data_IF_778326235199
#
_entry.id   IF_778326235199
#
_cell.length_a   1.000
_cell.length_b   1.000
_cell.length_c   1.000
_cell.angle_alpha   90.00
_cell.angle_beta   90.00
_cell.angle_gamma   90.00
#
_symmetry.space_group_name_H-M   'P 1'
#
loop_
_entity.id
_entity.type
_entity.pdbx_description
1 polymer ?
#
# COMPACT_ATOMS: atom_id res chain seq x y z
N UNK A 1 -14.16 3.35 -8.46
CA UNK A 1 -13.02 3.17 -8.11
C UNK A 1 -12.41 5.00 -8.17
N UNK A 2 -11.83 5.89 -7.13
CA UNK A 2 -11.53 7.45 -6.28
C UNK A 2 -10.84 7.58 -7.17
N UNK A 3 -10.22 8.67 -7.34
CA UNK A 3 -8.68 9.17 -8.10
C UNK A 3 -8.00 8.81 -7.07
N UNK A 4 -7.93 8.53 -5.81
CA UNK A 4 -6.97 8.27 -5.13
C UNK A 4 -6.59 6.66 -4.81
N UNK A 5 -7.16 6.28 -5.15
CA UNK A 5 -6.99 4.30 -5.10
C UNK A 5 -5.60 3.87 -6.62
N UNK A 6 -6.29 4.69 -7.52
CA UNK A 6 -5.57 4.48 -8.98
C UNK A 6 -4.04 4.89 -8.40
N UNK A 7 -4.13 6.16 -7.32
CA UNK A 7 -2.50 6.84 -7.45
C UNK A 7 -1.99 6.12 -6.23
N UNK A 8 -2.10 5.22 -5.25
CA UNK A 8 -1.78 4.46 -4.13
C UNK A 8 -1.66 2.94 -4.93
N UNK A 9 -2.60 2.43 -6.20
CA UNK A 9 -1.88 1.46 -6.74
C UNK A 9 -0.70 1.75 -7.55
N UNK A 10 -0.38 2.81 -8.30
CA UNK A 10 0.79 3.35 -8.83
C UNK A 10 1.49 3.34 -7.73
N UNK A 11 1.74 4.19 -6.77
CA UNK A 11 2.75 4.05 -6.22
C UNK A 11 3.43 2.67 -5.67
N UNK A 12 2.53 1.92 -5.38
CA UNK A 12 2.58 0.49 -4.31
C UNK A 12 3.35 -0.21 -5.92
N UNK A 13 2.81 0.02 -7.22
CA UNK A 13 3.91 -0.50 -8.38
C UNK A 13 5.35 -0.06 -8.42
N UNK A 14 5.38 1.27 -8.38
CA UNK A 14 6.54 1.62 -8.34
C UNK A 14 7.58 1.39 -7.56
N UNK A 15 7.18 1.39 -6.65
CA UNK A 15 7.68 0.78 -4.98
C UNK A 15 8.54 -0.26 -5.18
N UNK A 16 7.93 -1.53 -5.72
CA UNK A 16 8.21 -2.39 -5.68
C UNK A 16 9.08 -2.93 -7.11
N UNK A 17 8.51 -1.91 -7.96
CA UNK A 17 9.44 -1.45 -8.93
C UNK A 17 11.29 -1.28 -8.79
N UNK A 18 11.11 -0.22 -7.94
CA UNK A 18 12.38 0.19 -6.86
C UNK A 18 12.97 -1.16 -6.65
N UNK A 19 12.42 -1.52 -5.36
CA UNK A 19 12.78 -2.54 -4.56
C UNK A 19 13.88 -3.69 -5.66
N UNK A 20 13.21 -3.93 -7.13
CA UNK A 20 13.78 -5.36 -7.96
C UNK A 20 14.96 -4.13 -8.74
N UNK A 21 14.87 -3.16 -8.59
CA UNK A 21 15.88 -2.49 -9.44
C UNK A 21 15.72 -2.45 -10.55
N UNK A 22 13.97 -2.35 -11.13
CA UNK A 22 13.59 -2.23 -12.45
C UNK A 22 12.67 -1.01 -12.96
N UNK A 23 12.70 -0.83 -14.08
CA UNK A 23 12.29 0.34 -14.48
C UNK A 23 10.30 -0.22 -14.77
N UNK A 24 9.50 0.95 -14.22
CA UNK A 24 8.25 0.48 -13.50
C UNK A 24 7.67 -0.09 -15.10
N UNK A 25 8.11 0.90 -16.69
CA UNK A 25 7.63 0.70 -17.65
C UNK A 25 7.66 -0.43 -18.85
N UNK A 26 9.25 -1.63 -18.09
CA UNK A 26 9.98 -1.81 -18.98
C UNK A 26 8.49 -3.19 -19.30
N UNK A 27 8.47 -3.62 -20.47
CA UNK A 27 8.12 -5.32 -20.62
C UNK A 27 8.36 -6.38 -20.08
N UNK A 28 9.83 -6.11 -19.61
CA UNK A 28 10.41 -7.38 -18.41
C UNK A 28 9.75 -7.03 -16.91
N UNK A 29 9.36 -5.77 -16.44
CA UNK A 29 9.05 -5.71 -15.54
C UNK A 29 7.29 -5.76 -15.24
N UNK A 30 6.39 -5.22 -16.29
CA UNK A 30 5.45 -5.82 -16.75
C UNK A 30 4.88 -7.38 -16.64
N UNK A 31 5.78 -8.06 -17.22
CA UNK A 31 5.41 -9.40 -17.27
C UNK A 31 5.94 -10.09 -15.67
N UNK A 32 6.54 -9.72 -14.65
CA UNK A 32 7.34 -9.83 -13.55
C UNK A 32 6.40 -9.54 -12.60
N UNK A 33 5.92 -8.50 -12.48
CA UNK A 33 5.27 -7.56 -11.37
C UNK A 33 3.78 -7.19 -11.87
N UNK A 34 2.70 -7.72 -11.36
CA UNK A 34 1.49 -7.89 -11.77
C UNK A 34 0.22 -7.37 -10.80
N UNK A 35 -0.60 -6.86 -10.77
CA UNK A 35 -1.20 -6.80 -9.44
C UNK A 35 -2.77 -7.78 -9.71
N UNK A 36 -2.96 -8.53 -8.41
CA UNK A 36 -3.81 -9.47 -8.42
C UNK A 36 -5.20 -9.45 -9.13
N UNK A 37 -5.62 -9.78 -9.59
CA UNK A 37 -7.53 -9.89 -9.81
C UNK A 37 -7.62 -8.86 -10.68
N UNK A 38 -6.37 -8.09 -11.86
CA UNK A 38 -6.99 -7.19 -12.80
C UNK A 38 -6.77 -7.77 -13.90
N UNK A 39 -6.37 -8.94 -14.30
CA UNK A 39 -6.03 -9.77 -15.34
C UNK A 39 -7.42 -9.95 -15.89
N UNK A 40 -7.82 -9.63 -17.94
CA UNK A 40 -8.78 -10.65 -17.84
C UNK A 40 -8.83 -12.15 -17.63
N UNK A 41 -10.15 -12.88 -17.15
CA UNK A 41 -10.42 -14.48 -16.99
C UNK A 41 -9.60 -14.84 -17.91
N UNK A 42 -9.46 -14.61 -19.11
CA UNK A 42 -8.64 -15.73 -20.23
C UNK A 42 -6.89 -15.02 -19.93
N UNK A 43 -6.29 -14.32 -19.69
CA UNK A 43 -5.23 -14.20 -19.27
C UNK A 43 -4.56 -15.39 -19.51
N UNK A 44 -3.06 -15.90 -20.48
CA UNK A 44 -2.37 -17.19 -20.01
C UNK A 44 -1.61 -16.87 -18.76
N UNK A 45 -1.99 -18.04 -18.37
CA UNK A 45 -0.78 -17.88 -16.77
C UNK A 45 0.47 -17.97 -17.27
N UNK A 46 1.09 -17.65 -16.61
CA UNK A 46 2.75 -17.52 -16.21
C UNK A 46 3.02 -19.16 -16.69
N UNK A 47 4.23 -19.33 -17.43
CA UNK A 47 5.20 -20.24 -17.40
C UNK A 47 5.11 -21.02 -15.89
N UNK A 48 5.15 -22.24 -15.44
CA UNK A 48 5.30 -22.85 -13.88
C UNK A 48 6.65 -22.62 -13.68
N UNK A 49 7.80 -22.28 -14.35
CA UNK A 49 9.28 -21.96 -14.17
C UNK A 49 9.65 -20.69 -14.55
N UNK A 50 8.51 -19.78 -14.63
CA UNK A 50 8.79 -18.24 -14.57
C UNK A 50 8.20 -17.68 -13.50
N UNK A 51 9.34 -16.77 -12.84
CA UNK A 51 8.86 -15.88 -11.79
C UNK A 51 8.27 -15.02 -12.26
N UNK A 52 7.16 -14.82 -11.00
CA UNK A 52 5.87 -13.77 -11.05
C UNK A 52 5.38 -13.38 -9.65
N UNK A 53 5.66 -11.80 -9.82
CA UNK A 53 5.22 -11.46 -8.10
C UNK A 53 3.81 -10.52 -8.67
N UNK A 54 2.42 -11.53 -7.56
CA UNK A 54 1.42 -11.18 -7.69
C UNK A 54 1.35 -9.94 -6.20
N UNK A 55 0.93 -8.44 -6.87
CA UNK A 55 0.48 -7.79 -5.39
C UNK A 55 -1.41 -7.65 -5.47
N UNK A 56 -1.95 -7.34 -4.55
CA UNK A 56 -2.72 -6.71 -3.71
C UNK A 56 -2.71 -6.16 -2.85
N UNK A 57 -3.96 -5.17 -2.19
CA UNK A 57 -3.92 -4.22 -1.66
C UNK A 57 -5.61 -4.51 -1.04
N UNK A 58 -5.48 -4.83 -0.19
CA UNK A 58 -6.96 -4.76 0.78
C UNK A 58 -6.95 -4.04 2.24
N UNK A 59 -8.02 -3.26 1.99
CA UNK A 59 -8.71 -2.51 3.59
C UNK A 59 -8.53 -3.36 4.43
N UNK A 60 -7.97 -3.72 5.35
CA UNK A 60 -8.11 -4.19 6.60
C UNK A 60 -9.62 -3.77 7.65
N UNK A 61 -10.15 -4.51 7.95
CA UNK A 61 -11.85 -4.16 8.21
C UNK A 61 -10.85 -3.24 10.15
N UNK A 62 -11.09 -1.67 9.60
CA UNK A 62 -10.79 -0.79 10.49
C UNK A 62 -11.66 -0.26 11.55
N UNK A 63 -11.67 -0.94 12.67
CA UNK A 63 -12.47 -0.36 13.84
C UNK A 63 -10.85 0.50 14.02
N UNK A 64 -11.89 2.33 14.03
CA UNK A 64 -11.28 3.17 14.46
C UNK A 64 -9.55 3.43 13.43
N UNK A 65 -10.26 4.39 12.63
CA UNK A 65 -8.64 5.16 12.32
C UNK A 65 -8.82 6.07 13.46
N UNK A 66 -7.36 6.09 14.74
CA UNK A 66 -6.61 7.40 14.60
C UNK A 66 -6.61 8.45 13.84
N UNK A 67 -8.06 9.26 13.98
CA UNK A 67 -8.16 10.43 13.36
C UNK A 67 -7.87 11.84 14.22
N UNK A 68 -7.15 12.41 13.48
CA UNK A 68 -7.11 14.00 14.67
C UNK A 68 -7.04 14.98 13.44
N UNK A 69 -7.37 16.05 14.27
CA UNK A 69 -7.93 17.42 13.03
C UNK A 69 -6.64 17.89 13.68
N UNK A 70 -6.62 18.64 12.47
CA UNK A 70 -5.71 19.46 12.10
C UNK A 70 -6.06 20.20 11.45
N UNK A 71 -6.06 22.05 11.58
CA UNK A 71 -6.38 23.12 11.35
C UNK A 71 -5.36 23.50 10.19
N UNK A 72 -5.41 23.66 8.95
CA UNK A 72 -4.39 24.26 8.10
C UNK A 72 -4.70 25.44 8.00
N UNK A 73 -4.00 26.80 8.43
CA UNK A 73 -4.21 28.17 7.94
C UNK A 73 -3.51 28.28 6.58
N UNK A 74 -4.65 28.65 5.70
CA UNK A 74 -4.27 29.32 3.95
C UNK A 74 -4.20 30.61 4.32
N UNK A 75 -3.79 31.43 3.66
CA UNK A 75 -3.79 33.07 3.77
C UNK A 75 -5.31 33.65 3.01
N UNK A 76 -5.54 33.96 4.58
CA UNK A 76 -7.20 34.64 4.45
C UNK A 76 -8.29 33.37 4.56
N UNK A 77 -8.06 32.33 4.89
CA UNK A 77 -9.31 30.76 4.64
C UNK A 77 -8.53 29.96 5.38
N UNK A 78 -9.25 29.58 6.55
CA UNK A 78 -9.00 28.21 7.58
C UNK A 78 -10.08 27.61 6.82
N UNK A 79 -9.28 26.50 6.30
CA UNK A 79 -9.68 24.92 5.38
C UNK A 79 -9.35 23.77 6.83
N UNK A 80 -10.90 23.40 7.79
CA UNK A 80 -10.14 22.52 8.67
C UNK A 80 -9.62 21.42 7.40
N UNK A 81 -8.98 20.51 7.97
CA UNK A 81 -8.25 18.89 7.44
C UNK A 81 -8.39 18.08 8.52
N UNK A 82 -9.44 17.07 8.34
CA UNK A 82 -9.25 15.69 8.72
C UNK A 82 -8.56 15.32 8.39
N UNK A 83 -6.76 14.52 8.92
CA UNK A 83 -5.76 13.63 8.69
C UNK A 83 -6.94 12.49 9.18
N UNK A 84 -6.99 11.43 8.30
CA UNK A 84 -7.08 9.97 9.10
C UNK A 84 -6.11 8.83 8.28
N UNK A 85 -5.77 8.02 9.21
CA UNK A 85 -5.34 6.61 8.81
C UNK A 85 -5.93 5.74 8.69
N UNK A 86 -6.30 5.43 7.79
CA UNK A 86 -6.46 3.96 7.08
C UNK A 86 -5.67 2.54 7.18
N UNK A 87 -6.23 1.19 7.72
CA UNK A 87 -5.09 0.20 7.88
C UNK A 87 -5.34 -0.32 6.70
N UNK A 88 -4.20 -1.28 5.97
CA UNK A 88 -4.39 -2.00 4.76
C UNK A 88 -3.85 -2.93 4.69
N UNK A 89 -3.74 -3.84 4.15
CA UNK A 89 -2.54 -4.66 4.29
C UNK A 89 -2.49 -5.18 2.64
N UNK A 90 -0.98 -5.08 2.48
CA UNK A 90 -0.23 -5.53 0.96
C UNK A 90 0.02 -7.11 0.88
N UNK A 91 -0.71 -7.84 0.23
CA UNK A 91 -0.53 -9.15 0.03
C UNK A 91 0.94 -9.01 -1.02
N UNK A 92 1.86 -9.98 -1.03
CA UNK A 92 2.57 -9.93 -2.33
C UNK A 92 2.69 -11.36 -1.88
N UNK A 93 2.81 -12.22 -3.27
CA UNK A 93 2.79 -13.49 -3.95
C UNK A 93 3.50 -13.77 -4.62
N UNK A 94 4.81 -14.20 -4.55
CA UNK A 94 6.01 -14.36 -5.38
C UNK A 94 5.70 -16.09 -6.00
N UNK A 95 6.07 -16.29 -7.13
CA UNK A 95 5.97 -17.61 -7.35
C UNK A 95 7.54 -17.82 -8.15
N UNK A 96 7.83 -18.98 -8.22
CA UNK A 96 9.00 -19.55 -9.44
C UNK A 96 10.21 -19.96 -8.69
N UNK A 97 11.13 -20.37 -8.89
CA UNK A 97 12.49 -20.51 -8.57
C UNK A 97 13.01 -19.20 -7.78
N UNK A 98 13.39 -18.13 -8.33
CA UNK A 98 13.73 -16.88 -7.39
C UNK A 98 12.68 -16.56 -6.24
N UNK A 99 11.37 -17.01 -5.91
CA UNK A 99 10.48 -16.33 -5.20
C UNK A 99 10.68 -15.73 -3.69
N UNK A 100 11.51 -16.32 -3.20
CA UNK A 100 12.43 -16.49 -1.92
C UNK A 100 13.48 -15.20 -1.79
N UNK A 101 13.88 -15.08 -2.84
CA UNK A 101 14.71 -13.94 -3.27
C UNK A 101 14.05 -12.51 -3.40
N UNK A 102 13.31 -12.90 -4.41
CA UNK A 102 12.36 -11.57 -4.40
C UNK A 102 11.36 -10.83 -3.00
N UNK A 103 10.88 -11.81 -2.29
CA UNK A 103 10.02 -11.51 -1.11
C UNK A 103 11.17 -10.92 -0.20
N UNK A 104 12.02 -11.46 0.05
CA UNK A 104 13.73 -11.03 1.26
C UNK A 104 13.90 -9.93 0.69
N UNK A 105 14.18 -9.57 -0.78
CA UNK A 105 14.75 -8.22 -1.39
C UNK A 105 13.83 -7.08 -1.28
N UNK A 106 12.30 -7.42 -1.27
CA UNK A 106 11.61 -6.43 -1.42
C UNK A 106 10.85 -6.09 0.23
N UNK A 107 11.13 -7.27 1.16
CA UNK A 107 11.60 -6.96 2.78
C UNK A 107 12.20 -5.99 3.36
N UNK A 108 13.55 -6.25 2.74
CA UNK A 108 14.87 -5.38 2.81
C UNK A 108 14.64 -4.31 2.82
N UNK A 109 14.52 -3.77 1.45
CA UNK A 109 14.63 -2.11 0.70
C UNK A 109 12.81 -1.39 1.38
N UNK A 110 12.33 -2.46 1.88
CA UNK A 110 10.99 -1.47 2.47
C UNK A 110 10.74 -1.40 4.11
N UNK A 111 11.98 -2.27 4.62
CA UNK A 111 12.12 -2.28 6.00
C UNK A 111 13.36 -1.96 6.76
N UNK A 112 15.05 -1.75 5.92
CA UNK A 112 16.16 -1.76 6.59
C UNK A 112 16.50 -0.11 5.85
N UNK A 113 15.79 -0.15 4.53
CA UNK A 113 16.82 1.32 4.04
C UNK A 113 15.49 2.58 4.55
N UNK A 114 15.47 2.78 5.23
CA UNK A 114 14.46 3.87 5.75
C UNK A 114 14.80 5.05 5.01
N UNK A 115 15.08 5.53 4.64
CA UNK A 115 15.78 6.64 3.68
C UNK A 115 15.95 5.80 2.03
N UNK A 116 15.98 4.86 1.72
CA UNK A 116 16.03 4.50 0.50
C UNK A 116 14.45 5.12 -0.27
N UNK A 117 14.71 5.03 -2.19
CA UNK A 117 13.99 5.51 -3.02
C UNK A 117 12.57 4.62 -2.71
N UNK A 118 12.36 3.43 -2.44
CA UNK A 118 11.05 2.50 -2.56
C UNK A 118 10.30 3.34 -1.26
N UNK A 119 10.64 3.32 -0.35
CA UNK A 119 10.27 4.20 0.96
C UNK A 119 9.49 5.90 0.70
N UNK A 120 10.37 6.17 -0.20
CA UNK A 120 10.31 7.74 -0.38
C UNK A 120 9.34 8.00 -0.90
N UNK A 121 9.19 6.96 -2.33
CA UNK A 121 8.03 7.06 -3.27
C UNK A 121 6.74 6.21 -2.15
N UNK A 122 6.19 5.35 -1.18
CA UNK A 122 5.55 5.42 -0.77
C UNK A 122 4.92 6.43 -0.06
N UNK A 123 5.83 7.10 1.04
CA UNK A 123 5.73 8.47 1.72
C UNK A 123 5.51 9.69 0.93
N UNK A 124 5.79 9.58 -0.20
CA UNK A 124 5.25 10.68 -1.57
C UNK A 124 3.37 10.36 -1.46
N UNK A 125 3.32 9.13 -1.65
CA UNK A 125 1.78 9.10 -1.89
C UNK A 125 1.26 8.73 -0.49
N UNK A 126 1.53 9.05 1.13
CA UNK A 126 0.81 9.34 2.34
C UNK A 126 0.78 7.78 2.32
N UNK A 127 1.85 6.59 2.18
CA UNK A 127 1.33 5.68 2.37
C UNK A 127 2.75 4.60 3.08
N UNK A 128 2.77 4.35 4.26
CA UNK A 128 3.71 4.13 5.53
C UNK A 128 3.50 2.49 5.57
N UNK A 129 4.10 1.73 5.38
CA UNK A 129 4.48 0.30 5.84
C UNK A 129 4.66 0.48 7.84
N UNK A 130 3.71 -0.18 8.48
CA UNK A 130 4.22 -0.55 9.89
C UNK A 130 5.64 -1.25 9.81
N UNK A 131 5.99 -0.52 11.36
CA UNK A 131 7.32 -0.87 11.86
C UNK A 131 7.38 -1.90 12.33
N UNK A 132 7.45 -3.34 11.64
CA UNK A 132 7.12 -4.88 12.33
C UNK A 132 7.80 -6.21 10.92
N UNK A 133 8.76 -5.61 10.15
CA UNK A 133 9.11 -6.62 9.14
C UNK A 133 8.78 -7.81 9.03
N UNK A 134 7.72 -7.92 8.70
CA UNK A 134 6.75 -9.79 8.30
C UNK A 134 7.97 -10.29 7.93
N UNK A 135 8.00 -11.72 8.62
CA UNK A 135 8.65 -12.64 7.45
C UNK A 135 8.50 -13.23 6.34
N UNK A 136 9.03 -13.53 5.16
CA UNK A 136 8.03 -14.30 4.14
C UNK A 136 8.12 -15.96 4.34
N UNK A 137 6.47 -15.61 4.06
CA UNK A 137 6.53 -17.36 3.98
C UNK A 137 6.38 -18.53 3.36
N UNK A 138 7.42 -19.11 2.94
CA UNK A 138 8.05 -20.38 2.11
C UNK A 138 6.37 -21.38 2.10
N UNK A 139 6.23 -21.54 0.97
CA UNK A 139 4.87 -22.45 0.79
C UNK A 139 5.24 -23.24 -0.47
N UNK A 140 4.48 -23.95 -0.87
CA UNK A 140 4.29 -24.96 -1.93
C UNK A 140 2.91 -25.22 -2.28
N UNK A 141 2.89 -24.70 -3.32
CA UNK A 141 1.12 -24.94 -4.07
C UNK A 141 0.74 -26.01 -5.34
N UNK A 142 -0.10 -27.02 -4.90
CA UNK A 142 0.07 -27.49 -5.85
C UNK A 142 -0.52 -27.01 -7.09
N UNK A 143 -0.08 -27.65 -8.10
CA UNK A 143 -0.52 -27.43 -9.76
C UNK A 143 -0.47 -28.21 -10.26
N UNK A 144 -1.61 -29.32 -10.57
CA UNK A 144 -2.19 -30.74 -10.78
C UNK A 144 -1.30 -31.44 -10.61
N UNK A 145 -0.61 -32.34 -11.43
CA UNK A 145 -0.11 -33.69 -10.23
C UNK A 145 2.11 -32.88 -9.48
N UNK A 146 1.88 -31.60 -9.55
CA UNK A 146 3.32 -31.10 -9.21
C UNK A 146 3.34 -30.56 -8.26
N UNK A 147 4.29 -29.43 -7.75
CA UNK A 147 4.23 -28.93 -6.50
C UNK A 147 5.09 -26.96 -7.41
N UNK A 148 4.15 -26.09 -6.87
CA UNK A 148 5.20 -25.21 -7.06
C UNK A 148 5.67 -24.40 -5.74
N UNK A 149 6.42 -23.84 -6.11
CA UNK A 149 7.68 -22.84 -5.28
C UNK A 149 6.80 -21.89 -5.14
N UNK A 150 6.17 -21.14 -3.98
CA UNK A 150 5.44 -19.88 -3.68
C UNK A 150 6.11 -19.38 -2.35
N UNK A 151 6.25 -18.02 -2.22
CA UNK A 151 6.96 -17.17 -1.21
C UNK A 151 5.60 -15.96 -0.62
N UNK A 152 4.77 -16.02 0.31
CA UNK A 152 4.06 -14.90 0.85
C UNK A 152 4.90 -13.81 1.55
N UNK A 153 4.27 -12.52 1.61
CA UNK A 153 4.72 -11.17 2.50
C UNK A 153 3.73 -10.33 2.50
N UNK A 154 3.13 -10.73 3.62
CA UNK A 154 1.61 -9.95 4.23
C UNK A 154 2.08 -8.59 4.64
N UNK A 155 2.45 -7.27 4.56
CA UNK A 155 2.42 -6.06 4.47
C UNK A 155 1.94 -5.26 5.56
N UNK A 156 1.45 -5.14 6.56
CA UNK A 156 0.61 -4.06 7.22
C UNK A 156 0.60 -2.43 6.79
N UNK A 157 0.17 -1.83 6.09
CA UNK A 157 0.32 -0.43 6.11
C UNK A 157 -0.52 0.56 6.76
N UNK A 158 -0.11 1.56 6.59
CA UNK A 158 -0.90 2.71 6.81
C UNK A 158 -1.07 3.61 5.88
N UNK A 159 -2.19 4.51 5.65
CA UNK A 159 -2.37 5.33 4.31
C UNK A 159 -3.06 6.45 4.86
N UNK A 160 -2.36 7.54 4.84
CA UNK A 160 -2.60 8.70 4.66
C UNK A 160 -4.11 9.17 4.00
N UNK A 161 -5.26 9.30 4.52
CA UNK A 161 -6.30 9.88 4.22
C UNK A 161 -7.34 11.27 4.78
N UNK A 162 -6.54 12.51 3.69
CA UNK A 162 -6.99 13.59 4.31
C UNK A 162 -8.17 13.97 3.63
N UNK A 163 -9.04 14.75 4.30
CA UNK A 163 -10.63 14.79 4.11
C UNK A 163 -10.62 16.47 3.97
N UNK A 164 -10.37 17.35 2.87
CA UNK A 164 -10.64 18.50 3.04
C UNK A 164 -12.10 18.60 3.08
N UNK A 165 -12.80 19.54 3.86
CA UNK A 165 -14.21 20.15 4.06
C UNK A 165 -14.15 21.76 3.90
N UNK A 166 -14.93 22.53 3.48
CA UNK A 166 -14.84 23.56 3.37
C UNK A 166 -16.69 23.94 4.56
N UNK A 167 -16.09 24.63 5.50
CA UNK A 167 -16.63 25.13 6.38
C UNK A 167 -17.42 26.54 6.01
N UNK A 168 -18.54 26.63 5.31
CA UNK A 168 -18.85 27.64 5.20
C UNK A 168 -19.12 29.27 6.11
N UNK A 169 -18.51 30.19 6.54
CA UNK A 169 -18.17 31.22 7.48
C UNK A 169 -19.69 31.54 8.20
N UNK A 170 -20.39 30.93 8.91
CA UNK A 170 -21.46 31.04 9.24
C UNK A 170 -21.97 30.42 10.79
N UNK A 171 -21.92 29.19 10.64
CA UNK A 171 -21.99 28.15 11.32
C UNK A 171 -22.06 27.99 12.89
N UNK A 172 -20.51 28.96 13.26
CA UNK A 172 -20.10 28.47 14.21
C UNK A 172 -20.51 29.94 15.10
N UNK A 173 -21.40 30.81 15.61
CA UNK A 173 -20.94 32.33 16.31
C UNK A 173 -20.66 32.07 17.72
N UNK A 174 -20.54 31.11 18.73
CA UNK A 174 -19.68 30.72 19.81
C UNK A 174 -19.55 29.43 19.92
N UNK A 175 -18.16 28.62 20.57
CA UNK A 175 -17.97 27.54 21.14
C UNK A 175 -19.17 27.01 21.92
N UNK A 176 -19.40 25.63 22.05
CA UNK A 176 -20.11 25.04 22.85
C UNK A 176 -19.82 24.72 24.60
N UNK A 177 -20.43 25.51 24.79
CA UNK A 177 -20.34 25.90 26.40
C UNK A 177 -19.38 24.52 27.28
N UNK A 178 -18.24 24.03 27.83
CA UNK A 178 -18.44 22.72 28.26
C UNK A 178 -19.22 22.92 29.91
N UNK A 179 -19.73 22.66 29.81
CA UNK A 179 -20.43 22.45 31.10
C UNK A 179 -19.41 21.57 32.38
N UNK A 180 -18.73 22.16 33.18
CA UNK A 180 -18.13 20.84 34.16
C UNK A 180 -19.29 20.79 35.18
N UNK A 181 -19.47 19.53 35.09
CA UNK A 181 -20.28 19.04 36.26
C UNK A 181 -19.33 18.80 37.43
N UNK A 182 -19.30 19.72 38.97
CA UNK A 182 -18.59 19.24 39.48
C UNK A 182 -19.28 18.10 40.67
#
# INVERSE_FOLDING_TARGET
MTSNESEFQLAIHNALCSCLGLPPSSEQTLSLIRQAYTEPENSPQPARTADVIYWSLSPESAEDPASYNETVASAGTHKPAVHRYLAYQLLIVCYGPGCEAYAHRIRSFLYLDGAGLPRQILRKAGIYPVPDPPAPQLLYEPEGSLWRRRADLTIPLRVRDDLVYSVSRGAITSPPAVILHR
#
